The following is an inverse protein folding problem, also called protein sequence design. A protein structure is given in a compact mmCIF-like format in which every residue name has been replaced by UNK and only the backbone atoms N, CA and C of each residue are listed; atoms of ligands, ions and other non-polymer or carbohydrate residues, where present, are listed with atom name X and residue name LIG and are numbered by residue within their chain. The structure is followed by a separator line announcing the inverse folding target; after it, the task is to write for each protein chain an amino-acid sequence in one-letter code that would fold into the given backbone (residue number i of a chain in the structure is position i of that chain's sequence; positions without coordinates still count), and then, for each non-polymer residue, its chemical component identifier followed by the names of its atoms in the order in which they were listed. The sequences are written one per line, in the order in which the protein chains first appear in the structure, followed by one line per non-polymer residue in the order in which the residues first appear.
data_IF_589291408296
#
_entry.id   IF_589291408296
#
_cell.length_a   1.000
_cell.length_b   1.000
_cell.length_c   1.000
_cell.angle_alpha   90.00
_cell.angle_beta   90.00
_cell.angle_gamma   90.00
#
_symmetry.space_group_name_H-M   'P 1'
#
loop_
_entity.id
_entity.type
_entity.pdbx_description
1 polymer ?
#
# COMPACT_ATOMS: atom_id res chain seq x y z
N UNK A 1 -1.52 -13.11 5.25
CA UNK A 1 -0.97 -11.87 5.03
C UNK A 1 0.52 -12.37 5.67
N UNK A 2 1.30 -11.01 4.81
CA UNK A 2 2.87 -11.48 5.52
C UNK A 2 2.64 -9.83 6.01
N UNK A 3 3.69 -9.84 7.38
CA UNK A 3 3.81 -8.42 7.89
C UNK A 3 5.38 -8.06 7.87
N UNK A 4 5.67 -6.94 8.34
CA UNK A 4 7.25 -6.24 8.23
C UNK A 4 7.12 -5.19 9.18
N UNK A 5 7.91 -5.13 10.59
CA UNK A 5 8.19 -4.12 11.08
C UNK A 5 8.23 -2.45 10.35
N UNK A 6 7.72 -1.64 10.63
CA UNK A 6 8.02 0.05 10.16
C UNK A 6 9.14 0.32 11.18
N UNK A 7 10.28 0.53 10.63
CA UNK A 7 11.42 1.19 11.31
C UNK A 7 11.48 2.17 12.51
N UNK A 8 12.26 2.05 13.35
CA UNK A 8 11.81 3.12 14.50
C UNK A 8 10.72 2.88 14.88
N UNK A 9 9.80 1.71 14.75
CA UNK A 9 8.57 1.67 15.78
C UNK A 9 7.70 0.51 15.78
N UNK A 10 6.91 -0.07 17.29
CA UNK A 10 6.54 -1.01 17.09
C UNK A 10 5.65 -1.78 16.03
N UNK A 11 5.15 -0.95 15.38
CA UNK A 11 4.38 -1.35 14.24
C UNK A 11 4.48 -2.62 13.08
N UNK A 12 3.39 -3.71 12.81
CA UNK A 12 3.52 -5.04 12.08
C UNK A 12 2.88 -4.14 11.01
N UNK A 13 3.30 -3.84 9.71
CA UNK A 13 2.11 -3.20 8.63
C UNK A 13 2.45 -4.30 7.73
N UNK A 14 1.25 -4.73 7.02
CA UNK A 14 0.99 -5.67 6.40
C UNK A 14 1.68 -5.10 4.95
N UNK A 15 2.59 -6.72 4.27
CA UNK A 15 3.21 -6.33 3.09
C UNK A 15 2.30 -5.32 1.87
N UNK A 16 1.18 -5.35 1.67
CA UNK A 16 0.18 -4.97 0.83
C UNK A 16 -0.23 -3.70 2.02
N UNK A 17 -0.13 -2.17 1.50
CA UNK A 17 -0.67 -1.12 1.61
C UNK A 17 -2.05 -1.07 0.67
N UNK A 18 -3.44 -0.26 1.38
CA UNK A 18 -4.35 -0.36 0.25
C UNK A 18 -4.48 1.28 0.19
N UNK A 19 -4.20 1.66 -0.51
CA UNK A 19 -4.12 3.35 -1.26
C UNK A 19 -5.44 3.90 -1.47
N UNK A 20 -6.01 4.90 -0.89
CA UNK A 20 -7.65 5.70 -0.83
C UNK A 20 -7.39 6.60 -1.68
N UNK A 21 -6.99 7.03 -3.18
CA UNK A 21 -6.91 8.45 -4.07
C UNK A 21 -8.26 8.27 -5.21
N UNK A 22 -8.51 6.64 -4.80
CA UNK A 22 -10.32 6.78 -5.81
C UNK A 22 -11.38 6.51 -4.91
N UNK A 23 -10.80 6.70 -3.78
CA UNK A 23 -12.51 6.93 -2.82
C UNK A 23 -13.28 8.20 -2.86
N UNK A 24 -14.49 8.12 -2.52
CA UNK A 24 -15.02 9.24 -3.45
C UNK A 24 -15.30 9.41 -4.86
N UNK A 25 -14.56 9.07 -6.08
CA UNK A 25 -14.84 8.86 -7.22
C UNK A 25 -13.56 8.06 -8.03
N UNK A 26 -13.85 7.05 -8.92
CA UNK A 26 -15.02 6.56 -9.12
C UNK A 26 -15.88 5.35 -8.20
N UNK A 27 -15.18 4.97 -6.59
CA UNK A 27 -15.67 3.94 -5.89
C UNK A 27 -16.08 5.11 -4.92
N UNK A 28 -17.81 4.89 -5.01
CA UNK A 28 -18.30 5.48 -4.03
C UNK A 28 -18.09 5.37 -2.30
N UNK A 29 -18.57 6.24 -1.49
CA UNK A 29 -18.19 5.97 -0.10
C UNK A 29 -18.69 4.95 0.54
N UNK A 30 -20.08 4.32 0.78
CA UNK A 30 -20.54 2.89 0.84
C UNK A 30 -19.47 1.43 0.36
N UNK A 31 -19.48 2.22 -0.88
CA UNK A 31 -18.20 0.84 -1.54
C UNK A 31 -16.76 0.84 -1.25
N UNK A 32 -16.34 1.85 -0.88
CA UNK A 32 -14.83 2.60 -0.47
C UNK A 32 -14.84 1.75 1.17
N UNK A 33 -16.14 1.87 1.95
CA UNK A 33 -15.68 1.88 3.38
C UNK A 33 -16.22 0.06 3.34
N UNK A 34 -16.87 -0.38 2.69
CA UNK A 34 -16.56 -2.05 2.60
C UNK A 34 -15.34 -2.57 1.67
N UNK A 35 -14.61 -1.68 0.89
CA UNK A 35 -13.27 -2.53 0.37
C UNK A 35 -12.45 -2.04 1.38
N UNK A 36 -12.07 -1.17 2.56
CA UNK A 36 -11.32 -0.99 3.51
C UNK A 36 -11.64 -2.49 4.48
N UNK A 37 -12.93 -2.58 5.16
CA UNK A 37 -13.25 -3.73 6.27
C UNK A 37 -12.91 -5.16 5.19
N UNK A 38 -13.31 -5.32 4.02
CA UNK A 38 -12.65 -6.40 3.42
C UNK A 38 -11.35 -7.05 3.31
N UNK A 39 -10.06 -5.63 2.82
CA UNK A 39 -9.28 -6.00 2.83
C UNK A 39 -8.57 -6.53 4.24
N UNK A 40 -9.00 -5.77 5.99
CA UNK A 40 -8.78 -6.13 6.53
C UNK A 40 -9.39 -7.74 7.09
N UNK A 41 -10.43 -7.98 6.87
CA UNK A 41 -10.94 -9.43 7.20
C UNK A 41 -11.24 -10.41 6.73
N UNK A 42 -10.82 -10.19 5.47
CA UNK A 42 -10.36 -11.26 4.49
C UNK A 42 -8.88 -11.49 4.19
N UNK A 43 -8.11 -10.62 4.41
CA UNK A 43 -7.04 -10.70 3.77
C UNK A 43 -5.81 -10.14 4.93
N UNK A 44 -6.28 -9.62 6.22
CA UNK A 44 -5.34 -8.95 7.06
C UNK A 44 -4.68 -7.88 6.75
N UNK A 45 -5.46 -7.33 5.75
CA UNK A 45 -4.57 -5.96 5.66
C UNK A 45 -4.88 -4.82 5.59
N UNK A 46 -3.97 -4.59 6.84
CA UNK A 46 -3.66 -3.45 8.12
C UNK A 46 -3.28 -2.11 7.82
N UNK A 47 -2.42 -1.78 6.83
CA UNK A 47 -1.52 -0.31 6.43
C UNK A 47 -2.74 -0.14 5.43
N UNK A 48 -3.64 0.99 5.58
CA UNK A 48 -4.05 1.86 5.02
C UNK A 48 -3.45 3.46 5.19
N UNK A 49 -3.60 3.78 3.50
CA UNK A 49 -2.95 5.07 2.89
C UNK A 49 -3.76 5.86 2.86
N UNK A 50 -4.16 7.17 2.98
CA UNK A 50 -5.01 8.08 2.48
C UNK A 50 -4.25 9.56 2.56
N UNK A 51 -5.27 10.86 2.38
CA UNK A 51 -3.63 12.14 2.21
C UNK A 51 -5.09 13.24 2.59
N UNK A 52 -4.86 14.23 2.67
CA UNK A 52 -5.90 15.75 2.51
C UNK A 52 -6.53 15.89 1.49
N UNK A 53 -5.56 15.78 0.34
CA UNK A 53 -5.82 15.99 -0.89
C UNK A 53 -7.11 15.34 -1.58
N UNK A 54 -6.75 13.89 -1.09
CA UNK A 54 -8.01 12.68 -1.83
C UNK A 54 -9.27 13.17 -1.88
N UNK A 55 -9.61 13.12 -2.97
CA UNK A 55 -11.50 12.98 -3.46
C UNK A 55 -11.55 12.49 -4.31
N UNK A 56 -11.07 11.46 -5.01
CA UNK A 56 -10.69 10.46 -6.36
C UNK A 56 -10.89 11.57 -7.57
N UNK A 57 -11.45 10.94 -8.84
CA UNK A 57 -11.42 11.46 -10.08
C UNK A 57 -12.21 13.21 -9.92
N UNK A 58 -12.83 13.36 -8.81
CA UNK A 58 -13.87 14.74 -8.75
C UNK A 58 -13.24 15.80 -8.28
N UNK A 59 -11.76 15.35 -8.22
CA UNK A 59 -10.60 16.52 -7.90
C UNK A 59 -10.45 18.03 -8.06
N UNK A 60 -10.76 19.39 -8.29
CA UNK A 60 -10.83 20.08 -9.23
C UNK A 60 -9.97 21.10 -8.31
N UNK A 61 -9.08 22.21 -9.04
CA UNK A 61 -8.15 23.21 -8.23
C UNK A 61 -8.80 23.91 -7.34
N UNK A 62 -9.08 23.88 -6.28
CA UNK A 62 -8.98 24.91 -4.62
C UNK A 62 -10.05 24.21 -4.08
N UNK A 63 -10.33 22.61 -4.62
CA UNK A 63 -10.90 21.86 -3.71
C UNK A 63 -10.69 21.86 -2.01
N UNK A 64 -11.49 21.41 -1.02
CA UNK A 64 -10.89 21.32 0.21
C UNK A 64 -10.06 20.30 0.51
N UNK A 65 -10.22 19.06 -0.42
CA UNK A 65 -9.81 17.66 -0.18
C UNK A 65 -10.27 17.32 0.98
N UNK A 66 -10.31 15.69 1.23
CA UNK A 66 -10.44 15.35 2.56
C UNK A 66 -11.56 13.91 2.45
N UNK A 67 -12.25 14.07 1.38
CA UNK A 67 -13.30 12.68 0.77
C UNK A 67 -13.09 11.50 1.34
N UNK A 68 -11.83 11.44 0.95
CA UNK A 68 -11.16 9.91 1.25
C UNK A 68 -10.88 9.82 2.96
N UNK A 69 -10.43 11.01 3.55
CA UNK A 69 -10.25 10.77 5.18
C UNK A 69 -11.35 10.63 6.08
N UNK A 70 -12.67 11.18 5.37
CA UNK A 70 -13.87 10.79 6.20
C UNK A 70 -14.29 9.30 5.43
N UNK A 71 -14.27 8.76 4.60
CA UNK A 71 -14.00 7.63 4.16
C UNK A 71 -13.96 6.76 5.00
N UNK A 72 -12.68 6.77 5.25
CA UNK A 72 -11.50 5.98 6.08
C UNK A 72 -12.11 5.58 7.44
N UNK A 73 -11.93 6.90 7.76
CA UNK A 73 -12.72 7.35 9.14
C UNK A 73 -13.97 6.81 9.15
N UNK A 74 -14.94 6.49 8.86
CA UNK A 74 -15.94 5.45 8.88
C UNK A 74 -15.59 4.34 8.47
N UNK A 75 -14.85 3.63 7.90
CA UNK A 75 -14.20 2.50 7.69
C UNK A 75 -14.02 1.86 8.87
N UNK A 76 -12.30 2.57 9.57
CA UNK A 76 -11.92 1.91 10.59
C UNK A 76 -12.98 2.25 11.90
N UNK A 77 -13.32 3.05 12.22
CA UNK A 77 -13.71 3.74 13.38
C UNK A 77 -14.80 2.45 14.11
N UNK A 78 -14.70 1.25 13.73
CA UNK A 78 -14.91 -0.21 14.58
C UNK A 78 -14.25 -0.77 15.30
N UNK A 79 -12.73 -0.65 14.91
CA UNK A 79 -11.68 -1.66 15.15
C UNK A 79 -10.12 -0.54 14.78
N UNK A 80 -10.15 0.80 14.85
CA UNK A 80 -9.11 1.32 14.37
C UNK A 80 -8.38 1.76 15.02
N UNK A 81 -7.74 0.52 15.90
CA UNK A 81 -6.80 -0.11 16.63
C UNK A 81 -5.68 -1.52 15.74
N UNK A 82 -7.06 -1.77 15.25
CA UNK A 82 -6.59 -2.82 14.34
C UNK A 82 -6.00 -2.35 13.16
N UNK A 83 -5.85 -0.84 12.53
CA UNK A 83 -5.18 -0.50 11.42
C UNK A 83 -4.00 0.56 11.70
N UNK A 84 -2.88 0.56 10.69
CA UNK A 84 -1.81 1.36 10.90
C UNK A 84 -2.70 2.36 9.53
N UNK A 85 -2.85 3.59 10.08
CA UNK A 85 -3.82 4.33 9.23
C UNK A 85 -2.49 5.70 8.75
N UNK A 86 -2.47 5.61 7.57
CA UNK A 86 -1.41 6.72 6.96
C UNK A 86 -2.40 8.38 6.78
N UNK A 87 -1.92 9.13 6.86
CA UNK A 87 -2.66 10.24 5.74
C UNK A 87 -1.20 11.76 5.63
N UNK A 88 -1.31 12.80 4.69
CA UNK A 88 -0.27 13.51 4.21
C UNK A 88 -0.61 14.91 4.39
N UNK A 89 0.40 15.68 4.03
CA UNK A 89 0.42 17.13 4.09
C UNK A 89 1.32 17.52 3.42
N UNK A 90 0.92 18.85 2.52
CA UNK A 90 1.91 19.71 1.99
C UNK A 90 1.32 19.94 0.12
N UNK A 91 0.21 19.00 -0.45
CA UNK A 91 -0.59 19.40 -1.24
C UNK A 91 -1.59 20.16 -1.33
N UNK A 92 -1.60 20.98 -1.94
CA UNK A 92 -2.61 21.82 -2.18
C UNK A 92 -4.21 21.78 -1.94
N UNK A 93 -4.45 22.12 -0.98
CA UNK A 93 -6.50 21.86 -0.43
C UNK A 93 -6.51 23.18 -0.27
N UNK A 94 -7.85 23.27 -1.05
CA UNK A 94 -8.60 25.05 -0.62
C UNK A 94 -7.66 26.11 -0.54
N UNK A 95 -7.88 27.29 -0.13
CA UNK A 95 -7.01 28.80 -1.02
C UNK A 95 -5.95 29.52 0.28
N UNK A 96 -6.27 28.79 1.34
CA UNK A 96 -5.88 29.48 2.57
C UNK A 96 -4.10 29.24 2.46
N UNK A 97 -3.77 30.26 3.51
CA UNK A 97 -2.06 30.49 3.19
C UNK A 97 -1.12 28.70 3.46
N UNK A 98 -1.94 28.08 4.79
CA UNK A 98 -1.49 26.61 5.09
C UNK A 98 -1.80 25.45 4.71
N UNK A 99 -3.36 25.77 3.61
CA UNK A 99 -3.43 24.81 2.29
C UNK A 99 -2.24 24.07 1.29
N UNK A 100 -1.09 24.80 1.32
CA UNK A 100 -0.08 23.83 -0.06
C UNK A 100 1.20 23.90 0.49
N UNK A 101 1.61 24.13 1.86
CA UNK A 101 3.08 24.07 2.35
C UNK A 101 3.21 23.19 3.51
N UNK A 102 4.67 22.92 4.23
CA UNK A 102 4.84 21.98 5.21
C UNK A 102 5.40 22.89 6.27
N UNK A 103 5.34 24.24 6.31
CA UNK A 103 5.30 25.17 7.31
C UNK A 103 4.52 24.20 8.76
N UNK A 104 5.47 24.78 9.65
CA UNK A 104 4.88 24.32 11.26
C UNK A 104 3.31 24.16 11.25
N UNK A 105 3.39 25.44 10.55
CA UNK A 105 1.55 25.65 11.20
C UNK A 105 0.79 24.81 10.05
N UNK A 106 1.15 25.07 8.83
CA UNK A 106 0.44 23.98 7.87
C UNK A 106 0.01 22.70 8.08
N UNK A 107 1.69 21.91 8.81
CA UNK A 107 1.43 20.89 9.68
C UNK A 107 0.77 20.73 10.73
N UNK A 108 0.69 21.30 11.65
CA UNK A 108 -0.39 21.32 12.92
C UNK A 108 -1.82 21.19 12.31
N UNK A 109 -2.16 22.73 11.64
CA UNK A 109 -3.40 22.61 11.01
C UNK A 109 -4.28 21.90 10.48
N UNK A 110 -3.50 21.34 9.32
CA UNK A 110 -3.64 20.10 7.93
C UNK A 110 -4.35 18.70 9.08
N UNK A 111 -3.07 18.27 10.13
CA UNK A 111 -3.31 17.04 10.59
C UNK A 111 -4.69 17.44 11.70
N UNK A 112 -4.99 18.59 12.14
CA UNK A 112 -6.11 18.77 12.80
C UNK A 112 -7.38 18.37 12.09
N UNK A 113 -7.19 19.11 11.05
CA UNK A 113 -7.88 18.92 9.98
C UNK A 113 -8.75 17.18 9.54
N UNK A 114 -7.47 16.89 9.18
CA UNK A 114 -7.29 15.28 8.81
C UNK A 114 -7.78 14.30 9.86
N UNK A 115 -7.51 14.50 11.45
CA UNK A 115 -7.77 13.98 12.54
C UNK A 115 -9.40 13.65 12.72
N UNK A 116 -10.24 15.22 12.54
CA UNK A 116 -11.30 15.84 12.75
C UNK A 116 -12.06 14.53 11.36
N UNK A 117 -11.47 14.78 10.15
CA UNK A 117 -12.60 13.91 9.12
C UNK A 117 -12.45 12.41 9.68
N UNK A 118 -11.38 11.86 9.50
CA UNK A 118 -10.85 10.28 10.01
C UNK A 118 -11.64 10.05 11.59
N UNK A 119 -12.20 11.16 12.60
CA UNK A 119 -12.62 10.56 13.53
C UNK A 119 -11.97 10.08 14.59
N UNK A 120 -10.83 10.44 14.39
CA UNK A 120 -9.75 10.09 15.00
C UNK A 120 -8.57 10.65 16.14
N UNK A 121 -8.14 10.61 17.44
CA UNK A 121 -7.21 11.46 18.35
C UNK A 121 -5.92 11.12 17.84
N UNK A 122 -5.65 10.17 16.85
CA UNK A 122 -4.24 9.84 16.05
C UNK A 122 -3.80 9.77 15.13
N UNK A 123 -2.98 9.58 14.02
CA UNK A 123 -2.70 8.41 12.72
C UNK A 123 -1.44 7.88 13.27
N UNK A 124 -1.26 6.77 12.21
CA UNK A 124 -0.12 5.72 12.68
C UNK A 124 0.94 6.39 12.01
N UNK A 125 0.98 7.18 10.60
CA UNK A 125 1.74 7.66 10.26
C UNK A 125 1.51 9.14 9.54
N UNK A 126 2.11 10.20 9.42
CA UNK A 126 2.18 11.48 9.02
C UNK A 126 2.93 11.41 7.79
N UNK A 127 2.69 11.71 6.92
CA UNK A 127 3.58 11.89 5.70
C UNK A 127 3.92 13.49 4.99
N UNK A 128 4.85 14.40 4.55
CA UNK A 128 5.23 14.69 3.99
C UNK A 128 5.28 14.63 2.39
N UNK A 129 3.83 14.76 1.82
CA UNK A 129 3.28 14.56 0.43
C UNK A 129 4.56 14.97 -0.52
N UNK A 130 4.94 15.96 -0.12
CA UNK A 130 6.00 16.62 -1.16
C UNK A 130 7.10 17.39 -0.42
N UNK A 131 8.25 17.62 -1.06
CA UNK A 131 9.29 18.66 -0.50
C UNK A 131 8.74 20.20 -0.68
N UNK A 132 8.75 20.82 0.12
CA UNK A 132 8.41 22.17 0.21
C UNK A 132 9.88 23.24 0.22
N UNK A 133 10.05 23.94 -0.95
CA UNK A 133 11.38 24.07 -0.73
C UNK A 133 11.56 25.82 0.48
N UNK A 134 10.53 26.06 0.68
CA UNK A 134 10.37 27.23 1.15
C UNK A 134 10.37 27.09 2.62
N UNK A 135 10.15 25.72 3.20
CA UNK A 135 10.30 25.76 4.43
C UNK A 135 11.86 24.92 5.00
N UNK A 136 12.06 25.40 5.64
CA UNK A 136 13.47 25.19 6.52
C UNK A 136 13.13 23.61 6.92
N UNK A 137 14.31 22.52 6.65
CA UNK A 137 14.40 21.05 7.21
C UNK A 137 14.15 21.03 8.49
N UNK A 138 14.56 22.14 9.45
CA UNK A 138 14.97 21.88 10.98
C UNK A 138 13.48 22.76 11.54
N UNK A 139 12.98 23.11 11.16
CA UNK A 139 11.33 23.84 11.32
C UNK A 139 10.40 22.56 10.67
N UNK A 140 10.30 21.79 9.91
CA UNK A 140 9.55 20.59 9.74
C UNK A 140 9.84 19.89 10.68
N UNK A 141 11.30 19.41 10.81
CA UNK A 141 11.39 18.13 11.99
C UNK A 141 11.06 18.46 13.37
N UNK A 142 11.61 20.14 13.70
CA UNK A 142 10.57 20.43 15.33
C UNK A 142 9.19 19.88 15.26
N UNK A 143 8.48 20.66 14.03
CA UNK A 143 6.83 20.04 13.82
C UNK A 143 6.41 18.95 14.15
N UNK A 144 7.22 18.36 13.91
CA UNK A 144 6.70 16.54 13.27
C UNK A 144 7.23 16.06 14.91
N UNK A 145 8.34 16.46 15.31
CA UNK A 145 8.87 16.00 17.01
C UNK A 145 7.60 16.45 17.80
N UNK A 146 7.04 17.88 17.65
CA UNK A 146 5.48 18.15 18.58
C UNK A 146 4.74 17.15 18.28
N UNK A 147 4.06 16.94 17.31
CA UNK A 147 3.50 15.72 17.03
C UNK A 147 3.28 14.45 17.60
N UNK A 148 4.75 14.30 17.32
CA UNK A 148 5.02 12.72 17.86
C UNK A 148 4.91 12.67 19.73
N UNK A 149 5.40 13.71 19.92
CA UNK A 149 5.30 14.10 21.80
C UNK A 149 4.06 14.54 22.23
N UNK A 150 3.19 15.16 21.31
CA UNK A 150 2.05 15.51 21.74
C UNK A 150 1.10 13.69 21.34
N UNK A 151 1.40 12.74 20.94
CA UNK A 151 0.63 11.31 20.15
C UNK A 151 -0.33 11.35 19.38
N UNK A 152 -0.64 12.53 19.20
CA UNK A 152 -1.24 13.03 17.71
C UNK A 152 -0.92 11.95 16.16
N UNK A 153 0.63 11.60 16.46
CA UNK A 153 1.26 10.99 15.15
C UNK A 153 2.05 9.64 16.26
N UNK A 154 2.48 8.69 15.54
CA UNK A 154 3.14 7.70 15.82
C UNK A 154 4.47 7.81 15.51
N UNK A 155 4.39 7.71 13.99
CA UNK A 155 5.58 7.84 13.19
C UNK A 155 5.43 9.09 12.21
N UNK A 156 6.71 9.07 11.45
CA UNK A 156 6.10 10.19 10.43
C UNK A 156 6.78 9.78 9.10
N UNK A 157 6.64 10.03 7.40
CA UNK A 157 7.79 9.96 6.71
C UNK A 157 7.40 11.27 5.98
N UNK A 158 7.96 10.68 4.81
CA UNK A 158 8.24 11.64 3.33
C UNK A 158 7.75 10.91 2.16
N UNK A 159 6.95 11.67 1.69
CA UNK A 159 6.86 11.37 -0.31
C UNK A 159 6.88 12.53 -1.21
N UNK A 160 7.85 11.20 -2.41
CA UNK A 160 7.87 12.25 -3.43
C UNK A 160 9.89 13.62 -3.34
N UNK A 161 10.43 13.04 -2.59
CA UNK A 161 11.67 13.48 -2.03
C UNK A 161 13.00 12.75 -2.66
N UNK A 162 13.87 13.59 -3.22
CA UNK A 162 14.93 13.19 -3.84
C UNK A 162 15.75 12.51 -2.29
N UNK A 163 17.14 11.71 -3.01
CA UNK A 163 18.27 11.36 -1.73
C UNK A 163 18.40 12.30 -0.86
N UNK A 164 18.77 13.37 -2.05
CA UNK A 164 19.41 14.90 -1.21
C UNK A 164 18.79 14.90 -0.15
N UNK A 165 17.19 15.48 -0.51
CA UNK A 165 16.17 15.94 0.46
C UNK A 165 15.89 15.39 1.50
N UNK A 166 16.01 14.30 1.24
CA UNK A 166 15.88 13.60 2.53
C UNK A 166 16.68 13.20 3.35
N UNK A 167 18.39 13.06 3.05
CA UNK A 167 19.22 13.24 3.78
C UNK A 167 19.54 14.90 4.56
N UNK A 168 19.06 16.02 3.92
CA UNK A 168 18.70 17.28 4.59
C UNK A 168 17.60 16.95 5.57
N UNK A 169 17.04 16.25 5.38
CA UNK A 169 16.15 16.46 6.83
C UNK A 169 16.36 15.16 7.61
N UNK A 170 16.65 14.40 7.17
CA UNK A 170 17.81 13.64 8.25
C UNK A 170 18.63 13.89 9.22
N UNK A 171 19.59 14.80 8.69
CA UNK A 171 20.46 15.21 9.54
C UNK A 171 19.68 16.68 10.56
N UNK A 172 18.68 17.35 9.60
CA UNK A 172 17.84 18.25 10.37
C UNK A 172 17.03 17.67 11.81
N UNK A 173 16.79 16.33 11.10
CA UNK A 173 15.93 15.43 12.61
C UNK A 173 16.77 15.29 13.83
N UNK A 174 18.35 14.85 13.11
CA UNK A 174 19.16 14.35 14.35
C UNK A 174 19.61 15.74 15.38
N UNK A 175 19.79 16.67 14.62
CA UNK A 175 20.49 17.75 14.66
C UNK A 175 18.74 18.49 16.06
N UNK A 176 17.99 18.44 15.90
CA UNK A 176 16.64 18.45 16.86
C UNK A 176 16.63 17.73 17.94
N UNK A 177 17.05 16.41 17.73
CA UNK A 177 16.83 15.68 18.59
C UNK A 177 15.05 14.60 18.35
N UNK A 178 14.89 14.46 17.41
CA UNK A 178 13.84 14.60 16.84
C UNK A 178 13.46 12.91 16.22
N UNK A 179 13.09 11.78 16.46
CA UNK A 179 13.09 11.03 15.77
C UNK A 179 13.09 10.47 13.88
N UNK A 180 14.07 10.13 13.35
CA UNK A 180 14.11 9.92 11.85
C UNK A 180 12.52 9.79 11.11
N UNK A 181 12.18 10.07 9.89
CA UNK A 181 11.37 9.83 8.79
C UNK A 181 11.28 8.36 9.67
N UNK A 182 10.62 7.30 9.40
CA UNK A 182 10.16 6.02 9.49
C UNK A 182 10.05 5.58 8.18
N UNK A 183 9.59 6.43 7.59
CA UNK A 183 8.66 6.12 5.74
C UNK A 183 9.03 7.13 5.02
N UNK A 184 9.83 6.58 3.59
CA UNK A 184 9.48 6.96 2.53
C UNK A 184 8.68 5.86 1.36
N UNK A 185 8.14 7.19 0.85
CA UNK A 185 7.09 6.94 -0.03
C UNK A 185 7.38 7.08 -1.32
N UNK A 186 8.05 6.44 -2.27
CA UNK A 186 8.73 7.40 -3.47
C UNK A 186 7.57 6.66 -4.75
N UNK A 187 7.73 7.19 -6.01
CA UNK A 187 7.15 6.28 -6.84
C UNK A 187 8.14 5.46 -7.71
N UNK A 188 7.74 4.46 -8.04
CA UNK A 188 8.48 3.06 -7.77
C UNK A 188 7.79 1.47 -8.66
N UNK A 189 8.45 1.33 -9.96
CA UNK A 189 7.43 0.27 -10.67
C UNK A 189 9.02 -0.13 -11.73
N UNK A 190 8.35 -1.44 -12.58
CA UNK A 190 9.55 -2.13 -13.76
C UNK A 190 9.24 -0.75 -14.71
N UNK A 191 8.34 0.08 -15.02
CA UNK A 191 8.52 1.52 -16.13
C UNK A 191 8.60 2.25 -15.81
N UNK A 192 9.35 2.80 -14.22
CA UNK A 192 9.74 3.55 -13.41
C UNK A 192 10.65 3.63 -12.31
N UNK A 193 12.39 3.05 -12.32
CA UNK A 193 12.69 2.41 -11.38
C UNK A 193 14.09 3.40 -10.35
N UNK A 194 14.09 4.72 -11.03
CA UNK A 194 15.16 5.70 -10.82
C UNK A 194 15.32 5.69 -9.41
N UNK A 195 14.11 5.58 -8.50
CA UNK A 195 14.48 5.50 -6.82
C UNK A 195 15.56 4.46 -6.25
N UNK A 196 15.55 3.22 -7.14
CA UNK A 196 16.76 2.42 -6.92
C UNK A 196 18.37 2.92 -7.08
N UNK A 197 18.47 4.48 -7.90
CA UNK A 197 20.04 4.41 -7.92
C UNK A 197 20.75 5.24 -6.33
N UNK A 198 19.92 6.05 -5.87
CA UNK A 198 20.23 7.05 -5.14
C UNK A 198 19.27 6.44 -3.79
N UNK A 199 17.78 7.10 -3.61
CA UNK A 199 17.17 6.99 -2.89
C UNK A 199 16.86 5.66 -1.80
N UNK A 200 16.82 4.46 -2.86
CA UNK A 200 16.47 3.42 -1.94
C UNK A 200 17.69 2.58 -0.93
N UNK A 201 19.26 3.35 -1.81
CA UNK A 201 20.07 3.16 -0.95
C UNK A 201 20.28 3.61 0.28
N UNK A 202 20.01 4.70 0.27
CA UNK A 202 19.81 5.84 1.20
C UNK A 202 18.80 5.33 2.28
N UNK A 203 17.44 5.38 1.99
CA UNK A 203 16.95 4.57 3.02
C UNK A 203 17.23 3.43 3.50
N UNK A 204 17.80 2.24 2.97
CA UNK A 204 18.50 1.26 3.58
C UNK A 204 19.44 1.35 4.61
N UNK A 205 20.22 2.61 4.01
CA UNK A 205 21.41 2.46 4.80
C UNK A 205 21.27 3.44 6.42
N UNK A 206 20.52 4.26 6.27
CA UNK A 206 19.70 5.22 7.43
C UNK A 206 18.34 4.18 8.18
N UNK A 207 18.06 3.33 7.85
CA UNK A 207 16.95 2.58 8.29
C UNK A 207 15.95 3.07 8.07
N UNK A 208 15.57 3.91 6.84
CA UNK A 208 14.04 4.29 6.57
C UNK A 208 13.39 3.02 6.07
N UNK A 209 12.32 3.19 6.07
CA UNK A 209 11.51 1.66 5.38
C UNK A 209 10.87 2.67 4.02
N UNK A 210 10.63 1.70 2.78
CA UNK A 210 10.35 1.85 2.04
C UNK A 210 8.79 1.59 1.65
N UNK A 211 7.72 2.52 1.00
CA UNK A 211 6.57 2.30 0.67
C UNK A 211 6.06 2.22 -0.38
N UNK A 212 6.55 2.04 -1.69
CA UNK A 212 6.11 2.61 -3.08
C UNK A 212 4.72 2.51 -3.37
N UNK A 213 4.74 3.63 -4.34
CA UNK A 213 3.34 4.54 -4.68
C UNK A 213 3.55 3.60 -6.35
N UNK A 214 2.52 3.82 -7.22
CA UNK A 214 2.45 3.64 -8.52
C UNK A 214 3.59 2.61 -8.62
N UNK A 215 3.12 1.46 -8.29
CA UNK A 215 4.08 -0.07 -8.91
C UNK A 215 3.19 -0.89 -9.86
N UNK A 216 1.68 -0.59 -10.19
CA UNK A 216 1.05 -0.77 -11.53
C UNK A 216 1.40 0.11 -12.59
N UNK A 217 1.59 1.08 -12.65
CA UNK A 217 1.43 2.34 -13.24
C UNK A 217 0.05 2.68 -13.82
N UNK A 218 -1.28 3.16 -12.82
CA UNK A 218 -2.26 3.22 -13.21
C UNK A 218 -2.69 1.80 -14.21
N UNK A 219 -2.21 0.68 -13.89
CA UNK A 219 -2.50 -0.29 -14.92
C UNK A 219 -1.85 -0.96 -15.88
N UNK A 220 -0.76 -0.46 -16.16
CA UNK A 220 0.02 -0.49 -17.36
C UNK A 220 0.43 -2.01 -16.85
N UNK A 221 0.92 -2.41 -15.95
CA UNK A 221 1.54 -3.58 -15.33
C UNK A 221 0.31 -4.83 -14.51
N UNK A 222 -1.08 -4.60 -15.77
CA UNK A 222 -1.96 -5.69 -14.85
C UNK A 222 -1.91 -6.24 -16.12
N UNK A 223 -1.39 -6.34 -17.22
CA UNK A 223 -1.95 -7.18 -18.81
C UNK A 223 -3.10 -6.90 -19.23
N UNK A 224 -4.15 -5.26 -19.11
CA UNK A 224 -5.08 -4.95 -19.91
C UNK A 224 -4.64 -4.42 -20.62
N UNK A 225 -3.36 -3.69 -20.48
CA UNK A 225 -3.24 -3.08 -21.83
C UNK A 225 -2.47 -3.68 -23.00
N UNK A 226 -2.74 -3.70 -24.21
CA UNK A 226 -2.03 -4.64 -25.01
C UNK A 226 -1.18 -3.20 -26.50
N UNK A 227 -0.32 -3.58 -26.68
CA UNK A 227 0.10 -3.09 -28.06
C UNK A 227 -1.26 -3.12 -29.18
N UNK A 228 -1.15 -2.29 -30.18
CA UNK A 228 -2.09 -1.75 -31.06
C UNK A 228 -3.97 -1.93 -30.55
N UNK A 229 -4.33 -2.60 -29.31
CA UNK A 229 -5.83 -2.91 -29.04
C UNK A 229 -5.94 -1.44 -27.90
N UNK A 230 -6.95 -1.10 -28.50
CA UNK A 230 -7.98 0.14 -27.56
C UNK A 230 -7.67 0.07 -25.91
N UNK A 231 -7.92 1.13 -25.18
CA UNK A 231 -7.97 0.83 -23.93
C UNK A 231 -8.97 0.01 -23.21
N UNK A 232 -9.55 -0.94 -22.65
CA UNK A 232 -10.42 -1.28 -22.06
C UNK A 232 -11.49 -0.25 -21.62
N UNK A 233 -13.04 -0.57 -21.35
CA UNK A 233 -13.79 0.53 -20.64
C UNK A 233 -13.60 0.73 -19.44
N UNK A 234 -13.89 1.51 -18.57
CA UNK A 234 -13.23 1.18 -16.78
C UNK A 234 -11.97 1.37 -16.71
N UNK A 235 -11.23 1.06 -17.43
CA UNK A 235 -9.69 1.62 -17.22
C UNK A 235 -8.64 2.92 -17.05
N UNK A 236 -8.24 3.42 -16.23
CA UNK A 236 -7.61 4.54 -15.78
C UNK A 236 -7.63 5.57 -17.46
N UNK A 237 -7.08 4.52 -18.47
CA UNK A 237 -6.46 5.35 -19.47
C UNK A 237 -7.99 5.77 -20.54
N UNK A 238 -8.77 5.11 -20.18
CA UNK A 238 -10.39 5.55 -20.78
C UNK A 238 -10.89 6.48 -20.03
N UNK A 239 -10.45 6.34 -18.69
CA UNK A 239 -11.27 7.09 -18.06
C UNK A 239 -10.61 8.83 -17.60
N UNK A 240 -9.50 8.70 -17.63
CA UNK A 240 -8.27 9.48 -16.71
C UNK A 240 -7.03 9.35 -17.93
N UNK A 241 -6.92 9.96 -19.30
CA UNK A 241 -5.95 9.68 -19.94
C UNK A 241 -4.96 10.72 -19.72
N UNK A 242 -5.13 12.13 -19.22
CA UNK A 242 -4.46 12.91 -18.82
C UNK A 242 -3.35 12.54 -17.54
N UNK A 243 -3.77 11.32 -17.14
CA UNK A 243 -2.58 11.02 -15.67
C UNK A 243 -1.78 9.59 -16.09
N UNK A 244 -1.93 9.32 -17.25
CA UNK A 244 -1.44 7.97 -17.54
C UNK A 244 0.13 8.73 -18.41
N UNK A 245 1.27 8.14 -18.13
CA UNK A 245 2.04 8.22 -19.16
C UNK A 245 1.94 7.55 -20.46
N UNK A 246 2.60 8.39 -21.59
CA UNK A 246 2.76 7.70 -22.98
C UNK A 246 2.85 6.55 -23.16
N UNK A 247 2.22 5.71 -24.04
CA UNK A 247 2.82 4.65 -24.42
C UNK A 247 3.38 4.17 -25.71
N UNK A 248 4.33 4.27 -24.73
CA UNK A 248 5.46 4.19 -26.54
C UNK A 248 6.37 2.92 -26.69
N UNK A 249 6.65 2.58 -27.24
CA UNK A 249 7.65 1.04 -27.85
C UNK A 249 8.08 0.55 -26.74
N UNK A 250 9.42 1.23 -26.11
CA UNK A 250 10.22 1.00 -25.08
C UNK A 250 8.85 0.32 -23.86
N UNK A 251 7.52 1.19 -23.40
CA UNK A 251 6.58 0.88 -22.76
C UNK A 251 6.19 -0.36 -22.82
N UNK A 252 5.81 -0.17 -23.88
CA UNK A 252 5.37 -1.75 -24.64
C UNK A 252 5.95 -3.07 -24.26
N UNK A 253 7.76 -3.01 -24.66
CA UNK A 253 8.37 -3.62 -24.41
C UNK A 253 8.25 -4.13 -22.69
N UNK A 254 8.84 -3.31 -21.93
CA UNK A 254 8.55 -3.72 -20.41
C UNK A 254 7.19 -4.34 -20.11
N UNK A 255 6.11 -4.02 -20.83
CA UNK A 255 4.74 -5.25 -20.29
C UNK A 255 4.66 -6.29 -20.77
N UNK A 256 5.60 -6.23 -22.29
CA UNK A 256 5.51 -7.70 -22.30
C UNK A 256 6.23 -8.32 -21.91
N UNK A 257 7.48 -7.95 -21.61
CA UNK A 257 8.41 -8.81 -20.82
C UNK A 257 7.66 -9.27 -19.88
N UNK A 258 7.23 -8.49 -18.11
CA UNK A 258 6.76 -8.45 -17.64
C UNK A 258 5.49 -9.63 -17.62
N UNK A 259 4.64 -9.68 -19.10
CA UNK A 259 3.80 -10.64 -18.84
C UNK A 259 4.13 -11.96 -19.19
N UNK A 260 5.43 -12.22 -20.35
CA UNK A 260 6.43 -13.34 -20.73
C UNK A 260 6.86 -13.84 -18.69
N UNK A 261 7.78 -12.70 -17.82
CA UNK A 261 7.91 -13.78 -16.59
C UNK A 261 7.37 -14.09 -15.44
N UNK A 262 6.36 -13.08 -15.40
CA UNK A 262 4.68 -13.58 -15.02
C UNK A 262 4.39 -14.84 -15.48
N UNK A 263 4.00 -14.89 -16.67
CA UNK A 263 3.45 -16.15 -16.93
C UNK A 263 4.70 -17.58 -16.89
N UNK A 264 5.94 -17.59 -17.04
CA UNK A 264 6.93 -18.15 -16.44
C UNK A 264 6.73 -18.53 -15.16
N UNK A 265 6.76 -17.65 -13.94
CA UNK A 265 6.60 -17.74 -12.59
C UNK A 265 4.98 -18.51 -12.26
N UNK A 266 3.85 -18.63 -13.42
CA UNK A 266 2.28 -18.81 -13.06
C UNK A 266 1.81 -18.08 -12.08
N UNK A 267 1.96 -17.06 -12.42
CA UNK A 267 1.47 -16.20 -11.39
C UNK A 267 0.75 -14.61 -12.38
N UNK A 268 -0.26 -13.60 -12.48
CA UNK A 268 -0.84 -12.67 -12.67
C UNK A 268 0.72 -11.15 -13.05
N UNK A 269 0.25 -10.81 -14.01
CA UNK A 269 1.68 -9.61 -14.20
C UNK A 269 1.02 -8.72 -12.94
N UNK A 270 -0.14 -8.66 -12.46
CA UNK A 270 0.08 -7.67 -11.33
C UNK A 270 0.83 -8.33 -9.76
N UNK A 271 0.57 -9.46 -9.59
CA UNK A 271 1.35 -10.20 -8.94
C UNK A 271 2.78 -10.24 -9.22
N UNK A 272 3.05 -10.62 -10.26
CA UNK A 272 4.64 -10.64 -10.65
C UNK A 272 4.93 -8.66 -9.73
N UNK A 273 4.73 -7.64 -10.76
CA UNK A 273 5.33 -6.79 -10.89
C UNK A 273 5.02 -6.27 -9.05
N UNK A 274 3.99 -6.66 -8.29
CA UNK A 274 3.91 -6.25 -6.57
C UNK A 274 4.94 -7.01 -5.91
N UNK A 275 5.16 -8.40 -6.33
CA UNK A 275 6.74 -8.83 -6.12
C UNK A 275 8.03 -8.49 -6.50
N UNK A 276 8.10 -8.25 -7.41
CA UNK A 276 9.35 -7.40 -7.99
C UNK A 276 9.38 -6.14 -7.08
N UNK A 277 8.56 -5.46 -6.72
CA UNK A 277 8.49 -3.77 -5.61
C UNK A 277 8.85 -4.44 -4.68
N UNK A 278 8.02 -5.01 -4.01
CA UNK A 278 8.85 -6.01 -2.69
C UNK A 278 9.89 -6.68 -2.35
N UNK A 279 10.22 -7.33 -3.61
CA UNK A 279 11.92 -7.69 -3.13
C UNK A 279 12.74 -6.42 -3.26
N UNK A 280 12.70 -5.44 -3.79
CA UNK A 280 13.64 -3.85 -3.28
C UNK A 280 14.07 -3.95 -2.01
N UNK A 281 15.30 -3.61 -1.56
CA UNK A 281 15.57 -3.41 -0.46
C UNK A 281 15.20 -2.50 0.30
N UNK A 282 14.78 -2.29 1.60
CA UNK A 282 14.14 -1.57 2.51
C UNK A 282 12.33 -1.42 2.29
N UNK A 283 11.74 -2.09 1.34
CA UNK A 283 10.33 -2.00 0.98
C UNK A 283 9.72 -2.45 1.95
N UNK A 284 8.87 -1.85 2.98
CA UNK A 284 7.99 -2.50 3.76
C UNK A 284 6.92 -2.74 3.54
N UNK A 285 6.15 -2.31 2.28
CA UNK A 285 4.64 -2.46 1.94
C UNK A 285 4.63 -1.90 0.70
N UNK A 286 3.92 -2.65 -0.29
CA UNK A 286 3.37 -2.11 -1.51
C UNK A 286 2.33 -1.61 -1.79
N UNK A 287 1.78 -0.10 -1.78
CA UNK A 287 1.02 0.80 -1.98
C UNK A 287 -0.17 0.35 -3.51
N UNK A 288 -1.09 0.02 -3.10
CA UNK A 288 -2.10 -0.69 -3.90
C UNK A 288 -3.24 0.33 -4.05
N UNK A 289 -3.70 0.95 -5.26
CA UNK A 289 -5.03 1.78 -5.12
C UNK A 289 -6.26 0.86 -5.59
N UNK A 290 -7.09 0.56 -5.24
CA UNK A 290 -8.11 -0.44 -5.91
C UNK A 290 -9.37 0.18 -5.90
N UNK A 291 -10.38 -0.38 -7.06
CA UNK A 291 -12.03 0.46 -6.95
C UNK A 291 -12.73 -1.51 -6.85
N UNK A 292 -12.34 -2.49 -6.33
CA UNK A 292 -13.04 -3.57 -6.22
C UNK A 292 -12.41 -4.86 -5.42
N UNK A 293 -13.16 -6.06 -5.24
CA UNK A 293 -12.70 -6.70 -4.16
C UNK A 293 -11.90 -7.52 -4.75
N UNK A 294 -11.86 -7.93 -5.94
CA UNK A 294 -11.43 -8.92 -6.72
C UNK A 294 -9.54 -7.91 -6.79
N UNK A 295 -9.76 -6.71 -7.07
CA UNK A 295 -7.97 -6.29 -7.11
C UNK A 295 -7.45 -6.55 -5.55
N UNK A 296 -8.27 -6.66 -4.26
CA UNK A 296 -7.42 -6.78 -2.73
C UNK A 296 -7.52 -8.38 -3.21
N UNK A 297 -7.88 -9.28 -3.61
CA UNK A 297 -7.89 -10.75 -3.79
C UNK A 297 -6.64 -11.00 -4.45
N UNK A 298 -6.27 -10.44 -5.66
CA UNK A 298 -5.07 -10.40 -6.36
C UNK A 298 -3.63 -10.03 -5.70
N UNK A 299 -3.64 -8.89 -5.06
CA UNK A 299 -2.64 -8.17 -5.03
C UNK A 299 -2.35 -8.89 -3.00
N UNK A 300 -3.05 -9.27 -2.68
CA UNK A 300 -3.05 -10.50 -1.44
C UNK A 300 -2.44 -11.55 -2.23
N UNK A 301 -2.69 -12.23 -3.05
CA UNK A 301 -2.04 -13.43 -3.76
C UNK A 301 -0.21 -13.18 -3.81
N UNK A 302 -0.14 -12.00 -4.24
CA UNK A 302 1.45 -11.69 -4.38
C UNK A 302 1.84 -12.01 -3.14
N UNK A 303 1.48 -12.01 -1.84
CA UNK A 303 2.67 -11.88 -0.71
C UNK A 303 1.85 -14.13 0.03
N UNK A 304 1.27 -14.22 -0.68
CA UNK A 304 0.78 -15.56 -0.37
C UNK A 304 2.12 -16.57 -0.53
N UNK A 305 2.55 -17.65 0.39
CA UNK A 305 3.21 -17.95 -0.32
C UNK A 305 2.67 -19.12 -0.93
N UNK A 306 3.11 -19.77 -2.36
CA UNK A 306 3.02 -20.71 -2.89
C UNK A 306 2.00 -22.15 -1.87
N UNK A 307 0.99 -21.97 -2.29
CA UNK A 307 -0.23 -22.66 -1.58
C UNK A 307 0.28 -24.54 -2.56
N UNK A 308 1.16 -25.40 -1.92
CA UNK A 308 1.51 -26.46 -2.74
C UNK A 308 0.52 -27.09 -3.14
N UNK A 309 0.26 -27.19 -4.85
CA UNK A 309 -0.67 -27.79 -5.90
C UNK A 309 -1.39 -29.34 -4.85
N UNK A 310 -2.43 -29.01 -4.22
CA UNK A 310 -3.16 -30.05 -4.49
C UNK A 310 -2.61 -31.09 -5.28
N UNK A 311 -2.47 -31.95 -5.09
CA UNK A 311 -2.20 -33.05 -6.40
C UNK A 311 -3.64 -33.68 -6.33
N UNK A 312 -3.81 -33.47 -7.48
CA UNK A 312 -5.40 -33.69 -7.78
C UNK A 312 -5.20 -35.69 -7.63
N UNK A 313 -5.70 -36.14 -6.27
CA UNK A 313 -5.93 -37.77 -6.16
C UNK A 313 -5.98 -38.42 -7.15
N UNK A 314 -5.18 -39.27 -7.66
CA UNK A 314 -5.35 -40.50 -8.73
C UNK A 314 -6.87 -41.30 -8.28
N UNK A 315 -7.94 -41.11 -8.67
CA UNK A 315 -8.72 -41.70 -8.60
C UNK A 315 -8.59 -42.58 -9.36
N UNK A 316 -8.27 -43.78 -9.34
CA UNK A 316 -7.83 -44.89 -10.08
C UNK A 316 -8.56 -45.73 -9.40
N UNK A 317 -9.70 -46.28 -9.65
CA UNK A 317 -10.54 -47.92 -9.30
C UNK A 317 -9.58 -48.86 -9.80
N UNK A 318 -9.17 -49.72 -9.29
CA UNK A 318 -9.07 -50.86 -9.41
C UNK A 318 -9.62 -52.02 -8.90
N UNK A 319 -11.29 -52.51 -9.06
CA UNK A 319 -11.84 -53.61 -8.48
C UNK A 319 -11.10 -54.97 -8.87
N UNK A 320 -10.24 -55.50 -8.03
CA UNK A 320 -9.91 -56.59 -7.94
C UNK A 320 -10.55 -57.87 -7.02
N UNK A 321 -11.42 -58.44 -7.34
CA UNK A 321 -12.26 -59.86 -6.66
C UNK A 321 -11.40 -60.84 -5.95
N UNK A 322 -10.90 -61.01 -5.03
CA UNK A 322 -11.04 -62.44 -4.32
C UNK A 322 -11.35 -63.35 -3.38
N UNK A 323 -12.24 -64.37 -3.44
CA UNK A 323 -13.17 -65.30 -3.06
C UNK A 323 -13.29 -65.29 -2.12
N UNK A 324 -13.92 -65.51 -1.05
CA UNK A 324 -13.91 -67.05 -0.17
C UNK A 324 -12.67 -67.61 0.89
N UNK A 325 -12.96 -67.77 1.93
CA UNK A 325 -12.08 -68.73 2.75
C UNK A 325 -12.24 -69.04 4.27
N UNK A 326 -13.22 -69.85 4.88
CA UNK A 326 -14.01 -70.12 5.74
C UNK A 326 -12.65 -70.54 6.99
N UNK A 327 -12.65 -69.91 8.76
CA UNK A 327 -12.70 -70.98 9.32
C UNK A 327 -12.57 -70.17 10.82
N UNK A 328 -12.83 -70.07 11.52
CA UNK A 328 -13.96 -70.77 12.97
C UNK A 328 -12.60 -70.67 13.83
N UNK A 329 -13.46 -70.56 14.87
CA UNK A 329 -13.34 -70.54 16.72
C UNK A 329 -11.95 -70.06 17.50
N UNK A 330 -12.12 -69.34 18.31
CA UNK A 330 -12.50 -69.67 19.91
C UNK A 330 -12.24 -68.55 20.56
N UNK A 331 -13.04 -68.16 21.40
CA UNK A 331 -13.09 -67.47 22.86
C UNK A 331 -12.19 -68.36 23.65
N UNK A 332 -11.47 -67.76 24.65
CA UNK A 332 -12.20 -66.96 25.75
C UNK A 332 -11.15 -66.21 26.81
N UNK A 333 -11.99 -64.80 27.43
CA UNK A 333 -12.23 -64.62 28.67
C UNK A 333 -10.48 -64.77 29.44
N UNK A 334 -9.80 -63.74 29.94
CA UNK A 334 -10.35 -62.76 31.31
C UNK A 334 -9.73 -61.40 32.10
N UNK A 335 -10.02 -60.43 32.08
CA UNK A 335 -9.59 -59.93 33.62
C UNK A 335 -8.19 -59.51 33.47
N UNK A 336 -8.21 -58.23 34.31
CA UNK A 336 -8.72 -57.55 35.30
C UNK A 336 -7.42 -56.79 35.51
N UNK A 337 -7.60 -54.97 35.65
CA UNK A 337 -7.04 -54.02 36.68
C UNK A 337 -6.87 -52.96 36.19
#
# INVERSE_FOLDING_TARGET
MQYTKIPGTDMQASRICLGTMTFGSPVAGPDAVRLVRYALEEHGVNFIDTANMYEGYNRYAGSAGGVAEEIVGEAVAHRRGDYILATKVGMKVGEAPEDENTSPEAIRIQLRRSLARMRTDYVDVYYLHRYDPDTEPHAVARAMGEELRAGTIRAWGVSNYTAAQLAALLAAAADEGVPAPALCQPALSMLNNGALEELLPLCEKEGVGVVPYQILQGGMLTGKYRRGQEAPAGSRLAEKPEWMKPFTDETYDVIERCAAEAAAEGVTMTQHALRWALAQPGVVSALVGVKREEQIDEAAGAVRGRRPKKNAARTGAQKESVRDGVFDRQHPLARGL
#
